data_IF_450354638641
#
_entry.id   IF_450354638641
#
_cell.length_a   1.000
_cell.length_b   1.000
_cell.length_c   1.000
_cell.angle_alpha   90.00
_cell.angle_beta   90.00
_cell.angle_gamma   90.00
#
_symmetry.space_group_name_H-M   'P 1'
#
loop_
_entity.id
_entity.type
_entity.pdbx_description
1 polymer ?
#
# COMPACT_ATOMS: atom_id res chain seq x y z
N UNK A 1 -21.95 -12.98 -7.79
CA UNK A 1 -21.63 -11.95 -8.99
C UNK A 1 -22.10 -10.64 -8.25
N UNK A 2 -22.37 -10.06 -6.97
CA UNK A 2 -22.17 -8.68 -6.49
C UNK A 2 -21.37 -8.13 -6.78
N UNK A 3 -20.18 -8.48 -6.29
CA UNK A 3 -18.69 -7.74 -6.82
C UNK A 3 -18.29 -7.39 -8.09
N UNK A 4 -18.54 -8.45 -9.10
CA UNK A 4 -18.44 -8.20 -10.42
C UNK A 4 -18.97 -7.27 -11.31
N UNK A 5 -20.65 -7.03 -10.47
CA UNK A 5 -21.10 -6.21 -10.97
C UNK A 5 -20.84 -4.92 -10.64
N UNK A 6 -20.50 -4.82 -9.47
CA UNK A 6 -20.06 -3.74 -8.83
C UNK A 6 -18.73 -2.46 -9.87
N UNK A 7 -17.64 -3.73 -9.68
CA UNK A 7 -16.79 -3.38 -11.01
C UNK A 7 -17.18 -3.08 -12.38
N UNK A 8 -17.62 -4.25 -12.76
CA UNK A 8 -18.86 -3.82 -14.21
C UNK A 8 -19.25 -2.31 -14.54
N UNK A 9 -20.01 -2.14 -13.38
CA UNK A 9 -20.26 -0.07 -13.20
C UNK A 9 -18.94 0.76 -13.16
N UNK A 10 -18.07 0.46 -12.46
CA UNK A 10 -16.62 1.38 -12.51
C UNK A 10 -15.97 1.14 -13.81
N UNK A 11 -15.74 -0.05 -14.76
CA UNK A 11 -14.85 -0.59 -15.48
C UNK A 11 -15.92 -0.69 -16.53
N UNK A 12 -17.05 0.62 -16.98
CA UNK A 12 -17.92 0.26 -17.72
C UNK A 12 -17.18 0.74 -19.29
N UNK A 13 -18.00 0.04 -20.44
CA UNK A 13 -17.45 -0.08 -21.73
C UNK A 13 -17.61 1.38 -22.61
N UNK A 14 -16.07 2.38 -22.10
CA UNK A 14 -15.76 3.44 -21.86
C UNK A 14 -14.30 4.13 -22.20
N UNK A 15 -13.91 3.55 -23.47
CA UNK A 15 -12.25 4.08 -23.78
C UNK A 15 -11.48 4.67 -23.09
N UNK A 16 -12.21 6.26 -22.44
CA UNK A 16 -11.48 6.77 -22.14
C UNK A 16 -10.62 6.92 -21.08
N UNK A 17 -11.80 6.00 -19.91
CA UNK A 17 -11.61 5.22 -18.67
C UNK A 17 -10.34 4.52 -18.70
N UNK A 18 -10.24 4.00 -19.74
CA UNK A 18 -8.97 2.68 -20.06
C UNK A 18 -7.58 3.50 -20.20
N UNK A 19 -8.05 4.48 -21.52
CA UNK A 19 -6.92 4.82 -21.74
C UNK A 19 -5.89 6.22 -20.07
N UNK A 20 -6.91 6.51 -19.79
CA UNK A 20 -6.48 7.18 -18.49
C UNK A 20 -6.08 6.09 -17.51
N UNK A 21 -6.52 4.86 -17.46
CA UNK A 21 -5.96 3.97 -16.04
C UNK A 21 -5.07 3.50 -16.23
N UNK A 22 -4.71 2.48 -17.65
CA UNK A 22 -3.84 2.15 -18.13
C UNK A 22 -2.61 2.31 -19.01
N UNK A 23 -3.16 3.54 -20.16
CA UNK A 23 -2.87 4.66 -20.70
C UNK A 23 -1.73 5.46 -19.99
N UNK A 24 -2.55 6.46 -19.16
CA UNK A 24 -1.79 7.32 -18.71
C UNK A 24 -1.22 6.51 -17.50
N UNK A 25 -1.64 6.27 -16.05
CA UNK A 25 -1.18 5.51 -15.00
C UNK A 25 -0.55 4.67 -15.30
N UNK A 26 -1.13 3.65 -16.03
CA UNK A 26 0.10 1.95 -16.10
C UNK A 26 1.15 2.26 -16.58
N UNK A 27 1.80 3.35 -17.63
CA UNK A 27 2.48 3.55 -18.35
C UNK A 27 3.40 4.46 -17.51
N UNK A 28 2.75 5.07 -16.68
CA UNK A 28 3.70 5.95 -15.87
C UNK A 28 4.41 4.70 -14.68
N UNK A 29 3.33 4.05 -14.33
CA UNK A 29 3.72 2.91 -13.37
C UNK A 29 4.54 1.96 -13.71
N UNK A 30 4.87 1.69 -15.47
CA UNK A 30 5.72 0.77 -15.73
C UNK A 30 6.96 0.94 -16.14
N UNK A 31 7.21 2.94 -16.75
CA UNK A 31 8.40 3.05 -16.86
C UNK A 31 9.22 3.59 -15.71
N UNK A 32 8.15 3.85 -14.22
CA UNK A 32 8.79 3.77 -13.06
C UNK A 32 9.24 2.54 -12.71
N UNK A 33 8.43 1.30 -12.51
CA UNK A 33 8.62 -0.22 -12.46
C UNK A 33 10.65 -0.59 -13.41
N UNK A 34 10.46 0.08 -14.37
CA UNK A 34 11.52 -0.68 -15.32
C UNK A 34 12.78 0.08 -14.83
N UNK A 35 12.82 1.35 -14.57
CA UNK A 35 13.73 2.16 -13.91
C UNK A 35 14.07 1.65 -12.80
N UNK A 36 13.29 1.50 -11.60
CA UNK A 36 14.04 0.66 -10.71
C UNK A 36 14.81 -0.99 -10.55
N UNK A 37 13.75 -1.47 -11.36
CA UNK A 37 14.03 -2.88 -11.55
C UNK A 37 15.80 -3.01 -12.61
N UNK A 38 15.67 -2.49 -13.33
CA UNK A 38 16.51 -2.44 -14.65
C UNK A 38 17.57 -1.16 -14.69
N UNK A 39 17.09 -0.18 -14.48
CA UNK A 39 17.81 1.11 -14.48
C UNK A 39 18.23 1.74 -13.46
N UNK A 40 18.44 2.94 -12.90
CA UNK A 40 18.86 3.16 -12.05
C UNK A 40 17.82 3.60 -10.53
N UNK A 41 18.12 2.72 -10.21
CA UNK A 41 16.94 2.85 -8.71
C UNK A 41 17.39 4.03 -7.78
N UNK A 42 16.34 5.07 -7.68
CA UNK A 42 15.97 6.51 -7.80
C UNK A 42 15.61 6.06 -6.29
N UNK A 43 14.40 5.47 -6.10
CA UNK A 43 13.05 5.54 -4.77
C UNK A 43 13.71 4.08 -4.14
N UNK A 44 14.82 3.37 -4.31
CA UNK A 44 15.10 1.91 -4.03
C UNK A 44 16.62 2.46 -3.86
N UNK A 45 17.27 3.47 -3.84
CA UNK A 45 18.85 3.35 -3.85
C UNK A 45 19.23 2.89 -2.60
N UNK A 46 20.46 2.98 -2.03
CA UNK A 46 21.10 2.54 -1.45
C UNK A 46 21.84 3.72 -0.41
N UNK A 47 22.12 4.31 -1.32
CA UNK A 47 22.60 6.11 -0.99
C UNK A 47 21.81 6.65 -0.79
N UNK A 48 21.40 7.40 0.64
CA UNK A 48 20.86 8.34 1.39
C UNK A 48 20.67 9.48 0.57
N UNK A 49 21.25 10.00 0.52
CA UNK A 49 20.96 11.67 -0.42
C UNK A 49 20.39 11.65 -1.98
N UNK A 50 20.87 10.29 -2.77
CA UNK A 50 20.17 9.98 -4.02
C UNK A 50 18.43 9.91 -3.17
N UNK A 51 18.37 8.43 -2.60
CA UNK A 51 17.09 8.31 -2.56
C UNK A 51 16.17 9.40 -2.16
N UNK A 52 16.78 10.46 -0.94
CA UNK A 52 16.04 11.37 -0.66
C UNK A 52 15.31 12.51 -1.64
N UNK A 53 16.42 13.01 -2.43
CA UNK A 53 16.13 13.75 -3.48
C UNK A 53 15.22 13.05 -4.76
N UNK A 54 15.25 11.78 -4.74
CA UNK A 54 14.69 11.46 -5.92
C UNK A 54 13.09 11.24 -5.47
N UNK A 55 13.07 10.73 -4.33
CA UNK A 55 11.58 10.75 -3.43
C UNK A 55 10.93 12.51 -3.49
N UNK A 56 11.81 12.91 -2.84
CA UNK A 56 11.00 14.62 -2.78
C UNK A 56 10.75 14.91 -4.36
N UNK A 57 11.60 14.70 -5.72
CA UNK A 57 11.15 15.03 -7.13
C UNK A 57 10.66 14.19 -7.63
N UNK A 58 10.41 12.75 -7.38
CA UNK A 58 9.53 12.29 -8.55
C UNK A 58 8.14 12.18 -7.66
N UNK A 59 7.84 11.94 -6.84
CA UNK A 59 6.40 12.14 -5.77
C UNK A 59 5.79 13.74 -6.12
N UNK A 60 6.46 14.67 -6.14
CA UNK A 60 6.37 16.38 -6.63
C UNK A 60 6.10 16.08 -8.42
N UNK A 61 6.87 15.81 -9.29
CA UNK A 61 6.03 15.29 -10.47
C UNK A 61 5.01 14.65 -10.82
N UNK A 62 4.89 13.64 -9.89
CA UNK A 62 3.74 12.71 -10.40
C UNK A 62 2.41 13.48 -9.89
N UNK A 63 2.83 14.31 -8.49
CA UNK A 63 1.32 15.24 -8.03
C UNK A 63 1.32 16.36 -8.96
N UNK A 64 2.62 16.55 -9.74
CA UNK A 64 2.11 17.85 -10.84
C UNK A 64 1.29 17.42 -12.06
N UNK A 65 1.94 16.18 -12.67
CA UNK A 65 1.22 15.54 -13.50
C UNK A 65 -0.43 14.86 -13.35
N UNK A 66 -0.52 14.37 -12.15
CA UNK A 66 -1.72 14.08 -11.99
C UNK A 66 -2.91 15.63 -12.00
N UNK A 67 -2.31 16.81 -11.39
CA UNK A 67 -2.95 18.38 -11.33
C UNK A 67 -2.78 18.65 -13.03
N UNK A 68 -1.96 18.43 -13.58
CA UNK A 68 -1.65 18.58 -15.25
C UNK A 68 -2.87 18.04 -16.31
N UNK A 69 -3.19 16.81 -15.65
CA UNK A 69 -3.87 15.75 -16.71
C UNK A 69 -5.56 16.68 -16.20
N UNK A 70 -5.79 16.76 -15.28
CA UNK A 70 -6.96 17.43 -14.98
C UNK A 70 -7.90 18.38 -15.88
N UNK A 71 -9.13 18.08 -16.55
CA UNK A 71 -9.98 18.61 -17.39
C UNK A 71 -9.86 20.14 -16.94
N UNK A 72 -9.89 20.92 -17.72
CA UNK A 72 -10.54 22.64 -16.73
C UNK A 72 -11.57 22.80 -15.93
N UNK A 73 -12.60 22.09 -16.02
CA UNK A 73 -13.60 21.76 -15.28
C UNK A 73 -13.65 21.35 -13.90
N UNK A 74 -12.46 20.03 -14.09
CA UNK A 74 -11.79 19.91 -12.82
C UNK A 74 -10.94 20.77 -11.87
N UNK A 75 -9.94 21.36 -12.44
CA UNK A 75 -9.38 22.11 -12.08
C UNK A 75 -9.84 23.61 -10.96
N UNK A 76 -10.92 23.92 -11.49
CA UNK A 76 -11.80 24.82 -11.32
C UNK A 76 -11.80 23.99 -9.03
N UNK A 77 -12.57 23.06 -9.81
CA UNK A 77 -13.09 22.33 -8.34
C UNK A 77 -11.94 22.30 -7.29
N UNK A 78 -11.10 21.59 -7.89
CA UNK A 78 -9.51 21.40 -7.43
C UNK A 78 -9.64 23.07 -6.49
N UNK A 79 -9.50 23.98 -6.94
CA UNK A 79 -9.18 24.76 -6.52
C UNK A 79 -10.32 25.49 -5.17
N UNK A 80 -11.69 25.36 -5.65
CA UNK A 80 -12.60 25.57 -4.63
C UNK A 80 -12.61 24.64 -3.48
N UNK A 81 -12.25 22.98 -3.53
CA UNK A 81 -12.07 22.39 -2.23
C UNK A 81 -10.73 22.67 -1.85
N UNK A 82 -10.09 23.21 -2.11
CA UNK A 82 -8.54 23.26 -1.54
C UNK A 82 -7.90 22.43 -1.48
N UNK A 83 -8.12 21.24 -2.95
CA UNK A 83 -7.00 20.27 -2.99
C UNK A 83 -6.10 20.40 -2.57
N UNK A 84 -5.25 21.37 -2.97
CA UNK A 84 -3.96 21.67 -2.74
C UNK A 84 -3.44 21.81 -1.42
N UNK A 85 -3.96 21.94 -0.38
CA UNK A 85 -3.52 21.38 1.27
C UNK A 85 -3.31 20.07 1.27
N UNK A 86 -4.33 19.32 0.25
CA UNK A 86 -4.25 18.00 1.10
C UNK A 86 -3.01 17.21 0.34
N UNK A 87 -3.12 17.67 -1.38
CA UNK A 87 -1.99 17.29 -1.97
C UNK A 87 -0.38 17.52 -1.13
N UNK A 88 -0.58 18.47 -0.34
CA UNK A 88 0.77 18.99 0.45
C UNK A 88 1.24 17.87 1.47
N UNK A 89 0.03 17.76 2.52
CA UNK A 89 0.06 16.45 3.16
C UNK A 89 0.39 15.41 2.84
N UNK A 90 -0.77 14.91 1.65
CA UNK A 90 -0.01 13.40 1.00
C UNK A 90 1.71 13.79 0.46
N UNK A 91 1.74 14.61 -0.04
CA UNK A 91 3.51 14.51 -0.61
C UNK A 91 4.56 14.74 0.37
N UNK A 92 4.33 15.08 1.45
CA UNK A 92 4.87 15.07 3.06
C UNK A 92 4.59 13.59 3.83
N UNK A 93 3.56 12.62 3.55
CA UNK A 93 3.47 11.51 3.91
C UNK A 93 3.85 10.50 2.92
N UNK A 94 3.89 10.70 1.77
CA UNK A 94 5.09 9.70 1.09
C UNK A 94 6.64 9.57 1.20
N UNK A 95 7.20 10.91 1.36
CA UNK A 95 8.43 11.09 1.38
C UNK A 95 8.45 10.66 3.12
N UNK A 96 8.10 11.10 3.99
CA UNK A 96 8.22 10.18 5.28
C UNK A 96 7.97 8.63 5.39
N UNK A 97 6.76 7.92 4.61
CA UNK A 97 6.87 6.74 4.14
C UNK A 97 8.22 6.33 3.58
N UNK A 98 9.06 6.91 2.85
CA UNK A 98 9.64 5.85 1.85
C UNK A 98 11.34 6.01 2.59
N UNK A 99 10.98 7.34 3.53
CA UNK A 99 12.63 7.75 3.83
C UNK A 99 13.02 7.56 5.54
N UNK A 100 11.72 7.14 5.90
CA UNK A 100 11.53 6.87 7.58
C UNK A 100 12.30 5.91 7.82
N UNK A 101 14.00 6.17 8.33
CA UNK A 101 14.73 4.84 9.18
C UNK A 101 14.87 5.19 10.28
N UNK A 102 14.35 5.14 10.98
CA UNK A 102 14.75 5.35 13.21
C UNK A 102 15.76 4.43 13.59
N UNK A 103 16.63 4.96 14.15
CA UNK A 103 17.56 4.37 15.11
C UNK A 103 17.41 3.86 16.12
N UNK A 104 16.57 2.38 15.58
CA UNK A 104 16.26 1.68 17.39
C UNK A 104 17.19 1.08 18.14
N UNK A 105 18.14 1.11 17.68
CA UNK A 105 19.13 0.28 18.67
C UNK A 105 19.91 1.36 20.02
N UNK A 106 19.47 2.23 20.19
CA UNK A 106 19.71 2.49 21.38
C UNK A 106 18.61 2.21 22.46
N UNK A 107 17.46 1.78 22.12
CA UNK A 107 16.32 1.44 22.90
C UNK A 107 16.45 -0.24 23.07
N UNK A 108 16.70 -0.72 21.99
CA UNK A 108 16.85 -2.29 21.99
C UNK A 108 17.97 -3.07 23.05
N UNK A 109 19.00 -2.48 23.40
CA UNK A 109 20.22 -2.63 24.33
C UNK A 109 19.52 -2.99 26.19
N UNK A 110 18.35 -2.47 26.19
CA UNK A 110 17.82 -2.73 27.75
C UNK A 110 17.04 -3.90 27.12
N UNK A 111 16.98 -4.39 26.55
CA UNK A 111 15.84 -5.65 26.44
C UNK A 111 16.87 -7.04 26.57
N UNK A 112 15.67 -8.22 27.14
CA UNK A 112 16.74 -9.48 26.86
C UNK A 112 17.14 -9.99 25.64
N UNK A 113 18.13 -10.80 25.68
CA UNK A 113 18.80 -10.62 23.98
C UNK A 113 17.53 -11.71 22.88
N UNK A 114 17.00 -12.67 23.63
CA UNK A 114 16.15 -13.03 22.48
C UNK A 114 14.73 -12.12 21.69
N UNK A 115 14.56 -11.43 22.86
CA UNK A 115 13.23 -10.41 22.38
C UNK A 115 14.12 -8.90 21.59
N UNK A 116 15.35 -8.95 21.64
CA UNK A 116 15.73 -7.93 20.52
C UNK A 116 15.31 -7.92 19.16
N UNK A 117 15.56 -8.73 18.46
CA UNK A 117 15.39 -8.87 17.37
C UNK A 117 13.80 -8.93 16.90
N UNK A 118 13.06 -9.83 17.72
CA UNK A 118 11.68 -9.70 17.30
C UNK A 118 11.12 -7.85 17.51
N UNK A 119 11.34 -7.68 18.82
CA UNK A 119 11.29 -6.03 19.23
C UNK A 119 11.36 -5.21 17.97
N UNK A 120 12.80 -5.73 17.74
CA UNK A 120 12.92 -4.64 16.28
C UNK A 120 12.01 -4.72 15.62
N UNK A 121 11.98 -6.25 14.64
CA UNK A 121 10.51 -6.27 13.81
C UNK A 121 9.63 -5.65 14.22
N UNK A 122 8.73 -5.61 15.43
CA UNK A 122 7.57 -4.87 15.54
C UNK A 122 7.65 -3.29 15.45
N UNK A 123 8.59 -3.08 15.96
CA UNK A 123 8.86 -1.17 15.77
C UNK A 123 9.23 -0.89 14.54
N UNK A 124 9.73 -1.78 13.82
CA UNK A 124 10.00 -1.44 12.11
C UNK A 124 8.83 -1.37 11.27
N UNK A 125 7.86 -2.17 11.69
CA UNK A 125 6.54 -2.33 11.28
C UNK A 125 5.79 -1.27 11.62
N UNK A 126 5.56 -0.82 12.49
CA UNK A 126 5.04 0.14 13.16
C UNK A 126 5.63 1.55 12.51
N UNK A 127 6.42 1.47 12.55
CA UNK A 127 7.54 3.29 12.44
C UNK A 127 7.19 3.26 10.83
N UNK A 128 6.74 2.17 10.14
CA UNK A 128 6.76 2.58 8.48
C UNK A 128 5.51 2.62 8.32
N UNK A 129 4.57 1.84 9.18
CA UNK A 129 2.84 2.21 8.93
C UNK A 129 2.04 2.91 9.73
N UNK A 130 2.89 3.00 11.06
CA UNK A 130 1.61 4.27 11.81
C UNK A 130 1.69 5.54 10.83
N UNK A 131 2.51 6.53 10.33
CA UNK A 131 2.34 7.60 9.56
C UNK A 131 1.21 7.51 8.71
N UNK A 132 0.72 6.43 7.81
CA UNK A 132 -0.55 5.57 6.71
C UNK A 132 -1.44 6.05 7.91
N UNK A 133 -1.38 5.99 8.90
CA UNK A 133 -2.96 6.56 9.80
C UNK A 133 -2.78 7.58 10.54
N UNK A 134 -1.75 8.16 11.13
CA UNK A 134 -1.94 9.48 12.04
C UNK A 134 -1.79 10.57 11.05
N UNK A 135 -1.54 10.65 10.05
CA UNK A 135 -1.35 11.85 9.02
C UNK A 135 -3.10 11.68 8.17
N UNK A 136 -3.71 11.08 8.32
CA UNK A 136 -4.91 10.92 7.89
C UNK A 136 -5.89 11.27 8.81
N UNK A 137 -5.66 10.90 10.09
CA UNK A 137 -6.42 11.37 11.16
C UNK A 137 -6.31 12.80 11.74
N UNK A 138 -5.20 12.98 11.56
CA UNK A 138 -4.94 14.40 11.69
C UNK A 138 -5.15 15.48 10.83
N UNK A 139 -5.06 15.28 9.61
CA UNK A 139 -5.57 15.82 8.64
C UNK A 139 -7.34 15.44 8.39
N UNK A 140 -7.98 14.92 9.03
CA UNK A 140 -9.51 14.74 9.09
C UNK A 140 -9.62 15.15 9.46
N UNK A 141 -9.41 15.44 11.35
CA UNK A 141 -9.22 16.55 12.51
C UNK A 141 -9.44 18.20 12.06
N UNK A 142 -8.43 18.43 11.18
CA UNK A 142 -8.34 19.57 10.81
C UNK A 142 -9.24 19.80 9.61
N UNK A 143 -9.48 19.22 8.83
CA UNK A 143 -10.59 19.52 7.84
C UNK A 143 -12.48 19.49 8.12
N UNK A 144 -12.62 18.34 9.00
CA UNK A 144 -13.68 18.17 9.84
C UNK A 144 -14.39 19.43 10.64
N UNK A 145 -13.51 20.05 11.22
CA UNK A 145 -13.08 22.03 11.56
C UNK A 145 -14.12 22.53 10.29
N UNK A 146 -13.25 22.47 9.02
CA UNK A 146 -12.97 23.69 7.84
C UNK A 146 -14.12 23.07 6.96
N UNK A 147 -14.04 21.56 6.35
CA UNK A 147 -14.06 21.37 4.88
C UNK A 147 -14.44 19.75 5.01
N UNK A 148 -15.83 19.21 5.37
CA UNK A 148 -15.23 17.93 6.04
C UNK A 148 -15.52 17.52 4.24
N UNK A 149 -15.00 16.53 3.81
CA UNK A 149 -15.52 15.61 2.76
C UNK A 149 -15.84 14.15 3.57
N UNK A 150 -17.36 13.74 3.16
CA UNK A 150 -18.49 13.01 3.85
C UNK A 150 -17.56 11.61 3.59
N UNK A 151 -17.07 10.15 4.34
CA UNK A 151 -17.17 9.08 4.19
C UNK A 151 -18.09 8.48 4.49
N UNK A 152 -19.25 8.38 3.93
CA UNK A 152 -20.30 7.83 4.69
C UNK A 152 -20.93 6.61 3.88
N UNK A 153 -20.57 4.96 4.55
CA UNK A 153 -20.62 4.07 3.84
C UNK A 153 -21.96 3.41 3.40
N UNK A 154 -22.01 3.38 2.12
CA UNK A 154 -23.58 3.28 1.28
C UNK A 154 -23.55 1.75 1.01
N UNK A 155 -22.63 0.79 0.90
CA UNK A 155 -23.13 -0.51 0.37
C UNK A 155 -21.89 -1.74 1.28
N UNK A 156 -22.71 -2.65 1.38
CA UNK A 156 -21.35 -4.01 1.99
C UNK A 156 -21.56 -5.19 1.27
N UNK A 157 -21.26 -5.61 0.16
CA UNK A 157 -21.50 -6.49 -0.52
C UNK A 157 -20.92 -7.63 -0.07
N UNK A 158 -21.16 -8.78 -0.09
CA UNK A 158 -20.76 -10.37 -0.16
C UNK A 158 -19.28 -10.29 -0.35
N UNK A 159 -18.03 -10.37 0.76
CA UNK A 159 -16.74 -10.14 0.08
C UNK A 159 -16.02 -11.37 -0.31
N UNK A 160 -16.81 -12.75 0.50
CA UNK A 160 -16.14 -14.01 -0.21
C UNK A 160 -15.60 -14.48 -1.26
N UNK A 161 -15.89 -14.15 -2.21
CA UNK A 161 -15.06 -13.80 -3.95
C UNK A 161 -14.23 -13.32 -3.87
N UNK A 162 -13.61 -12.22 -2.81
CA UNK A 162 -12.33 -11.48 -3.43
C UNK A 162 -11.33 -12.78 -2.37
N UNK A 163 -12.05 -13.02 -1.10
CA UNK A 163 -10.76 -13.57 -0.44
C UNK A 163 -10.68 -15.25 -0.36
N UNK A 164 -11.86 -15.91 -1.71
CA UNK A 164 -11.15 -16.99 -2.29
C UNK A 164 -10.04 -16.80 -3.70
N UNK A 165 -10.54 -15.88 -4.27
CA UNK A 165 -9.70 -15.25 -5.31
C UNK A 165 -7.75 -14.57 -4.53
N UNK A 166 -8.21 -14.24 -3.68
CA UNK A 166 -6.46 -14.20 -2.81
C UNK A 166 -6.33 -15.46 -2.35
N UNK A 167 -6.81 -16.17 -1.73
CA UNK A 167 -5.63 -17.32 -1.10
C UNK A 167 -5.75 -18.13 -2.87
N UNK A 168 -6.26 -18.37 -3.13
CA UNK A 168 -5.78 -18.85 -4.42
C UNK A 168 -4.67 -18.37 -5.33
N UNK A 169 -4.95 -17.27 -5.27
CA UNK A 169 -3.56 -16.64 -5.88
C UNK A 169 -2.03 -16.11 -4.92
N UNK A 170 -2.59 -16.45 -3.80
CA UNK A 170 -1.46 -16.81 -2.86
C UNK A 170 -0.93 -18.04 -2.89
N UNK A 171 -1.87 -19.10 -3.12
CA UNK A 171 -1.29 -20.20 -3.03
C UNK A 171 -0.57 -20.67 -4.97
N UNK A 172 -0.84 -20.46 -5.63
CA UNK A 172 0.35 -20.11 -6.75
C UNK A 172 0.74 -19.18 -6.77
N UNK A 173 1.22 -17.90 -5.88
CA UNK A 173 2.23 -17.28 -5.81
C UNK A 173 3.39 -17.99 -5.07
N UNK A 174 2.80 -18.66 -4.04
CA UNK A 174 3.93 -19.69 -3.78
C UNK A 174 4.86 -20.41 -4.51
N UNK A 175 4.44 -21.02 -5.61
CA UNK A 175 5.57 -21.42 -6.34
C UNK A 175 6.69 -20.85 -6.94
N UNK A 176 6.06 -19.67 -7.02
CA UNK A 176 7.67 -18.67 -8.14
C UNK A 176 8.85 -18.49 -7.01
N UNK A 177 9.64 -18.08 -7.43
CA UNK A 177 11.17 -18.32 -6.77
C UNK A 177 11.26 -16.76 -5.81
N UNK A 178 10.75 -16.06 -6.27
CA UNK A 178 10.79 -14.67 -5.73
C UNK A 178 9.79 -14.37 -4.78
N UNK A 179 8.60 -14.89 -4.17
CA UNK A 179 7.87 -14.92 -3.72
C UNK A 179 8.20 -16.30 -1.95
N UNK A 180 8.88 -17.29 -2.73
CA UNK A 180 9.64 -17.77 -1.63
C UNK A 180 10.86 -17.39 -0.57
N UNK A 181 11.67 -16.45 -1.38
CA UNK A 181 12.95 -15.77 -0.79
C UNK A 181 12.26 -14.54 0.08
N UNK A 182 11.04 -14.33 -0.05
CA UNK A 182 10.83 -13.08 0.62
C UNK A 182 9.51 -13.49 1.69
N UNK A 183 8.96 -14.81 1.48
CA UNK A 183 7.98 -15.35 2.76
C UNK A 183 8.50 -16.10 2.86
N UNK A 184 8.11 -16.80 4.40
CA UNK A 184 7.47 -15.57 5.21
C UNK A 184 8.47 -14.88 5.74
N UNK A 185 7.78 -13.50 5.93
CA UNK A 185 8.56 -12.85 6.54
C UNK A 185 9.12 -12.85 8.00
N UNK A 186 8.41 -13.75 8.83
CA UNK A 186 8.65 -14.08 10.39
C UNK A 186 10.15 -14.69 10.20
N UNK A 187 11.19 -14.35 10.40
CA UNK A 187 13.15 -14.85 10.87
C UNK A 187 12.64 -16.51 11.26
N UNK A 188 13.55 -17.30 10.43
CA UNK A 188 14.03 -18.76 10.61
C UNK A 188 14.80 -18.27 12.20
N UNK A 189 14.82 -19.11 12.73
CA UNK A 189 15.71 -19.71 14.09
C UNK A 189 17.16 -19.49 13.75
N UNK A 190 17.57 -18.14 14.72
CA UNK A 190 18.96 -18.47 14.32
C UNK A 190 19.62 -18.37 16.01
N UNK A 191 20.44 -19.82 16.09
CA UNK A 191 20.96 -19.53 17.73
C UNK A 191 22.10 -18.38 17.42
N UNK A 192 23.02 -18.47 16.54
CA UNK A 192 24.42 -16.96 15.99
C UNK A 192 23.99 -15.94 16.90
N UNK A 193 22.41 -15.55 15.75
CA UNK A 193 22.39 -14.32 15.75
C UNK A 193 21.28 -13.81 17.13
N UNK A 194 20.99 -15.26 18.10
CA UNK A 194 20.90 -15.41 19.26
C UNK A 194 18.76 -15.13 19.59
N UNK A 195 18.33 -15.30 18.50
CA UNK A 195 17.24 -15.20 18.60
C UNK A 195 16.37 -16.48 18.43
N UNK A 196 14.86 -16.92 18.32
CA UNK A 196 14.47 -17.96 18.70
C UNK A 196 13.21 -17.74 18.27
N UNK A 197 13.09 -18.56 16.86
CA UNK A 197 11.76 -18.30 16.50
C UNK A 197 10.56 -19.43 17.31
N UNK A 198 9.66 -18.82 17.45
CA UNK A 198 8.41 -20.03 18.46
C UNK A 198 6.91 -19.94 17.14
N UNK A 199 6.37 -21.13 17.68
CA UNK A 199 4.83 -20.40 17.17
C UNK A 199 4.04 -19.43 17.99
N UNK A 200 4.71 -19.38 18.89
CA UNK A 200 3.73 -18.13 19.17
C UNK A 200 4.61 -16.77 19.05
N UNK A 201 5.76 -16.63 18.87
CA UNK A 201 6.87 -15.07 18.79
C UNK A 201 6.65 -15.11 16.95
N UNK A 202 6.41 -16.18 16.05
CA UNK A 202 5.66 -16.00 15.11
C UNK A 202 4.25 -15.94 14.89
N UNK A 203 3.21 -16.30 15.75
CA UNK A 203 1.57 -15.37 15.56
C UNK A 203 2.04 -14.47 15.94
N UNK A 204 2.43 -13.79 16.97
CA UNK A 204 2.37 -12.15 17.31
C UNK A 204 3.12 -11.37 16.63
N UNK A 205 3.94 -12.11 15.85
CA UNK A 205 4.64 -11.12 14.64
C UNK A 205 3.31 -11.26 13.56
N UNK A 206 2.90 -12.20 13.16
CA UNK A 206 2.26 -12.19 11.78
C UNK A 206 0.64 -11.67 12.48
N UNK A 207 0.38 -11.00 13.31
CA UNK A 207 -0.74 -10.67 14.20
C UNK A 207 -0.68 -8.94 14.04
N UNK A 208 0.70 -8.45 14.32
CA UNK A 208 1.00 -7.15 14.06
C UNK A 208 1.21 -6.63 12.67
N UNK A 209 1.84 -7.77 12.25
CA UNK A 209 2.10 -7.22 10.71
C UNK A 209 0.72 -7.21 9.68
N UNK A 210 -0.19 -8.28 9.76
CA UNK A 210 -1.42 -7.89 9.39
C UNK A 210 -2.28 -7.02 9.58
N UNK A 211 -2.40 -6.41 10.90
CA UNK A 211 -2.64 -5.81 11.62
C UNK A 211 -2.46 -3.96 10.81
N UNK A 212 -1.21 -4.27 10.51
CA UNK A 212 -0.79 -3.24 10.02
C UNK A 212 -1.88 -2.81 8.48
N UNK A 213 -2.23 -3.84 7.85
CA UNK A 213 -2.47 -3.41 6.64
C UNK A 213 -3.95 -2.49 6.92
N UNK A 214 -4.46 -2.69 7.95
CA UNK A 214 -5.62 -1.78 8.27
C UNK A 214 -4.68 -0.23 8.05
N UNK A 215 -4.01 0.01 8.60
CA UNK A 215 -3.02 1.75 8.02
C UNK A 215 -3.43 1.93 6.58
N UNK A 216 -2.64 0.47 6.07
CA UNK A 216 -2.44 0.89 4.38
C UNK A 216 -3.78 1.51 4.06
N UNK A 217 -4.91 0.59 3.77
CA UNK A 217 -6.06 0.06 3.20
C UNK A 217 -6.70 1.58 3.92
N UNK A 218 -6.76 2.16 4.95
CA UNK A 218 -7.20 3.54 5.41
C UNK A 218 -6.40 4.31 5.15
N UNK A 219 -5.16 4.88 4.88
CA UNK A 219 -4.72 5.21 4.10
C UNK A 219 -4.99 5.58 2.87
N UNK A 220 -4.98 4.66 1.36
CA UNK A 220 -5.08 4.17 0.27
C UNK A 220 -6.85 4.29 0.14
N UNK A 221 -7.38 3.96 0.95
CA UNK A 221 -8.82 3.69 0.15
C UNK A 221 -9.78 4.94 1.17
N UNK A 222 -9.46 5.23 2.21
CA UNK A 222 -10.19 6.04 2.84
C UNK A 222 -9.55 7.12 2.78
N UNK A 223 -8.20 8.09 3.05
CA UNK A 223 -7.91 9.05 2.43
C UNK A 223 -7.56 9.31 1.39
N UNK A 224 -7.17 8.70 0.61
CA UNK A 224 -6.19 9.44 -0.45
C UNK A 224 -7.31 9.10 -1.40
N UNK A 225 -8.14 8.17 -1.85
CA UNK A 225 -9.45 7.85 -2.73
C UNK A 225 -10.69 9.17 -2.44
N UNK A 226 -10.58 9.27 -1.10
CA UNK A 226 -12.09 10.19 -0.94
C UNK A 226 -11.27 11.51 -0.95
N UNK A 227 -10.32 11.88 -0.66
CA UNK A 227 -10.19 13.55 -0.89
C UNK A 227 -10.20 13.49 -2.52
N UNK A 228 -9.24 12.76 -3.12
CA UNK A 228 -9.12 12.88 -4.62
C UNK A 228 -10.43 12.98 -5.90
N UNK A 229 -11.14 11.99 -4.89
CA UNK A 229 -12.44 11.66 -5.73
C UNK A 229 -13.34 12.51 -5.40
N UNK A 230 -12.86 13.80 -4.49
CA UNK A 230 -13.59 15.40 -5.70
C UNK A 230 -13.06 15.67 -6.57
N UNK A 231 -12.47 15.32 -7.25
CA UNK A 231 -11.94 16.03 -8.66
C UNK A 231 -12.10 15.24 -9.47
N UNK A 232 -12.00 13.49 -9.60
CA UNK A 232 -11.93 12.66 -10.30
C UNK A 232 -12.07 11.23 -9.71
N UNK A 233 -13.21 10.56 -9.79
CA UNK A 233 -12.74 9.14 -9.40
C UNK A 233 -11.99 8.28 -10.13
N UNK A 234 -12.15 8.54 -11.36
CA UNK A 234 -11.19 7.63 -12.29
C UNK A 234 -9.22 8.15 -11.37
N UNK A 235 -9.55 9.33 -12.09
CA UNK A 235 -7.83 9.80 -11.46
C UNK A 235 -7.61 9.70 -10.01
N UNK A 236 -8.47 9.63 -9.40
CA UNK A 236 -8.03 9.35 -7.70
C UNK A 236 -7.91 7.56 -7.80
N UNK A 237 -8.53 6.50 -8.60
CA UNK A 237 -8.02 5.28 -8.41
C UNK A 237 -6.97 5.10 -8.98
N UNK A 238 -6.61 6.14 -10.13
CA UNK A 238 -5.40 5.57 -10.71
C UNK A 238 -4.14 6.50 -10.06
N UNK A 239 -4.26 7.25 -9.54
CA UNK A 239 -3.15 7.82 -8.75
C UNK A 239 -3.04 7.27 -7.40
N UNK A 240 -4.36 6.66 -6.92
CA UNK A 240 -3.78 5.43 -5.89
C UNK A 240 -3.26 4.55 -6.41
N UNK A 241 -3.63 3.67 -7.37
CA UNK A 241 -2.49 2.65 -7.75
C UNK A 241 -1.36 2.89 -8.52
N UNK A 242 -1.26 3.95 -8.65
CA UNK A 242 0.33 3.96 -8.91
C UNK A 242 0.82 3.88 -7.85
N UNK A 243 0.90 5.07 -7.31
CA UNK A 243 2.13 5.08 -5.40
C UNK A 243 1.67 3.56 -5.31
N UNK A 244 0.36 3.42 -4.71
CA UNK A 244 0.33 1.59 -4.22
C UNK A 244 1.68 0.57 -5.26
N UNK A 245 1.46 0.60 -6.18
CA UNK A 245 2.78 0.48 -6.76
C UNK A 245 3.98 0.69 -6.53
N UNK A 246 3.93 2.02 -6.41
CA UNK A 246 5.33 2.12 -6.29
C UNK A 246 6.25 1.82 -4.78
N UNK A 247 4.99 1.66 -3.69
CA UNK A 247 5.35 1.90 -2.42
C UNK A 247 5.92 0.05 -2.16
N UNK A 248 5.38 -0.47 -3.56
CA UNK A 248 6.30 -2.33 -3.37
C UNK A 248 7.25 -2.12 -4.39
N UNK A 249 7.57 -1.10 -4.75
CA UNK A 249 9.33 -1.51 -5.73
C UNK A 249 10.43 -2.42 -4.87
N UNK A 250 10.12 -2.59 -3.43
CA UNK A 250 11.14 -3.52 -2.63
C UNK A 250 10.93 -4.62 -2.48
N UNK A 251 9.33 -5.70 -3.04
CA UNK A 251 8.57 -6.47 -3.03
C UNK A 251 9.12 -7.67 -4.28
N UNK A 252 9.11 -8.57 -4.42
CA UNK A 252 9.00 -9.56 -5.70
C UNK A 252 8.57 -9.08 -6.88
N UNK A 253 9.52 -9.02 -8.08
CA UNK A 253 8.85 -8.28 -9.48
C UNK A 253 7.13 -8.98 -9.18
N UNK A 254 6.81 -9.88 -9.20
CA UNK A 254 5.29 -10.22 -9.29
C UNK A 254 4.02 -9.52 -8.47
N UNK A 255 4.57 -9.45 -7.13
CA UNK A 255 3.37 -8.61 -5.96
C UNK A 255 3.64 -6.57 -6.66
N UNK A 256 4.96 -6.55 -6.58
CA UNK A 256 5.14 -5.26 -7.70
C UNK A 256 4.08 -5.10 -8.74
N UNK A 257 4.38 -5.61 -10.22
CA UNK A 257 3.12 -5.80 -10.93
C UNK A 257 1.48 -5.77 -10.89
N UNK A 258 1.31 -6.78 -9.62
CA UNK A 258 -0.09 -7.55 -9.21
C UNK A 258 -0.59 -5.85 -7.96
N UNK A 259 0.34 -5.42 -7.06
CA UNK A 259 -0.01 -4.05 -6.70
C UNK A 259 -1.03 -3.40 -7.17
N UNK A 260 -0.17 -2.65 -8.56
CA UNK A 260 -1.12 -1.61 -9.37
C UNK A 260 -2.41 -2.03 -9.90
N UNK A 261 -2.28 -3.57 -10.20
CA UNK A 261 -3.98 -3.81 -10.49
C UNK A 261 -5.10 -3.78 -9.58
N UNK A 262 -4.22 -5.09 -7.95
CA UNK A 262 -4.51 -4.72 -7.18
C UNK A 262 -5.49 -3.43 -6.41
N UNK A 263 -4.61 -2.32 -6.46
CA UNK A 263 -4.82 -0.97 -6.17
C UNK A 263 -5.90 -0.40 -7.21
N UNK A 264 -6.12 -0.84 -8.43
CA UNK A 264 -7.28 -0.63 -9.68
C UNK A 264 -8.43 -1.40 -9.10
N UNK A 265 -8.23 -2.84 -8.50
CA UNK A 265 -9.65 -2.99 -8.16
C UNK A 265 -10.11 -3.03 -7.10
N UNK A 266 -9.42 -2.56 -5.85
CA UNK A 266 -9.83 -2.08 -4.56
C UNK A 266 -10.06 -0.57 -4.39
N UNK A 267 -9.63 0.04 -5.25
CA UNK A 267 -9.34 1.41 -5.18
C UNK A 267 -11.17 1.71 -5.68
N UNK A 268 -11.48 1.02 -6.93
CA UNK A 268 -12.51 1.23 -7.51
C UNK A 268 -13.95 0.73 -7.31
N UNK A 269 -13.80 -0.32 -6.26
CA UNK A 269 -14.59 -1.17 -5.30
C UNK A 269 -14.64 -0.19 -3.92
N UNK A 270 -13.62 0.34 -3.61
CA UNK A 270 -13.68 1.48 -2.01
C UNK A 270 -14.64 2.93 -2.61
N UNK A 271 -14.13 3.16 -3.97
CA UNK A 271 -15.67 4.16 -4.49
C UNK A 271 -16.71 4.31 -4.66
N UNK A 272 -17.29 2.86 -5.05
CA UNK A 272 -18.31 2.08 -5.51
C UNK A 272 -19.10 1.84 -4.10
N UNK A 273 -18.34 1.06 -2.63
CA UNK A 273 -18.85 0.86 -1.69
C UNK A 273 -19.12 1.75 -0.50
N UNK A 274 -18.42 2.62 -0.48
CA UNK A 274 -17.37 3.97 0.32
C UNK A 274 -17.06 2.93 1.74
N UNK A 275 -16.25 1.30 1.46
CA UNK A 275 -15.58 1.18 2.88
C UNK A 275 -14.07 0.28 2.39
N UNK A 276 -13.61 0.37 2.86
CA UNK A 276 -11.95 -0.17 3.41
C UNK A 276 -12.01 -1.54 3.18
N UNK A 277 -13.07 -2.47 3.45
CA UNK A 277 -13.66 -3.80 3.95
C UNK A 277 -12.78 -4.82 2.77
N UNK A 278 -13.71 -4.43 1.49
CA UNK A 278 -12.87 -4.87 0.62
C UNK A 278 -11.26 -5.06 -0.26
N UNK A 279 -10.44 -3.97 0.28
CA UNK A 279 -8.86 -3.85 -0.02
C UNK A 279 -8.29 -4.49 1.64
N UNK A 280 -8.96 -4.03 2.38
CA UNK A 280 -8.46 -5.24 4.32
C UNK A 280 -8.60 -6.55 3.80
N UNK A 281 -9.55 -6.81 3.63
CA UNK A 281 -9.56 -8.33 3.70
C UNK A 281 -9.10 -9.04 1.86
N UNK A 282 -8.76 -8.80 1.09
CA UNK A 282 -8.15 -9.00 0.08
C UNK A 282 -6.36 -9.07 1.08
N UNK A 283 -6.23 -7.83 1.10
CA UNK A 283 -4.93 -7.53 1.83
C UNK A 283 -4.28 -8.55 2.50
N UNK A 284 -5.38 -8.86 3.53
CA UNK A 284 -4.92 -9.86 4.76
C UNK A 284 -4.78 -11.00 4.09
N UNK A 285 -6.28 -11.60 3.48
CA UNK A 285 -5.87 -12.77 2.60
C UNK A 285 -4.62 -12.93 1.76
N UNK A 286 -4.81 -12.26 1.04
CA UNK A 286 -3.37 -12.52 0.27
C UNK A 286 -2.25 -12.70 0.91
N UNK A 287 -1.86 -11.42 2.16
CA UNK A 287 -0.43 -11.81 2.96
C UNK A 287 -0.59 -13.03 3.81
N UNK A 288 -1.61 -13.04 4.49
CA UNK A 288 -1.74 -14.70 5.30
C UNK A 288 -1.44 -15.71 4.32
N UNK A 289 -1.70 -15.37 3.25
CA UNK A 289 -2.01 -16.90 2.34
C UNK A 289 -0.67 -16.98 1.90
N UNK A 290 0.35 -15.65 1.39
CA UNK A 290 1.53 -15.70 1.38
C UNK A 290 2.27 -16.59 2.04
N UNK A 291 2.51 -15.93 3.27
CA UNK A 291 2.92 -16.58 4.83
C UNK A 291 2.82 -17.93 4.77
N UNK A 292 1.44 -18.57 4.98
CA UNK A 292 1.46 -19.49 4.95
C UNK A 292 1.71 -20.54 3.70
N UNK A 293 1.10 -20.84 2.62
CA UNK A 293 2.13 -21.55 1.57
C UNK A 293 3.46 -21.81 1.57
N UNK A 294 4.04 -20.48 1.70
CA UNK A 294 5.69 -20.53 1.67
C UNK A 294 6.16 -20.97 2.91
N UNK A 295 5.71 -20.55 3.90
CA UNK A 295 5.96 -21.08 5.25
C UNK A 295 5.64 -22.75 5.49
N UNK A 296 4.85 -23.54 4.80
CA UNK A 296 4.99 -25.29 4.69
C UNK A 296 6.26 -25.66 4.36
N UNK A 297 6.79 -24.80 3.23
CA UNK A 297 8.24 -25.41 2.76
C UNK A 297 9.15 -25.13 4.20
N UNK A 298 8.90 -24.55 4.64
CA UNK A 298 9.99 -24.05 5.93
C UNK A 298 9.75 -24.12 7.29
N UNK A 299 8.81 -24.98 7.80
CA UNK A 299 7.73 -25.33 8.93
C UNK A 299 8.98 -25.49 10.42
N UNK A 300 9.53 -26.97 9.73
CA UNK A 300 10.66 -27.45 10.78
C UNK A 300 12.13 -26.07 10.81
N UNK A 301 11.86 -25.22 10.14
CA UNK A 301 12.78 -23.87 10.35
C UNK A 301 12.38 -23.34 10.98
N UNK A 302 11.03 -22.60 11.30
CA UNK A 302 10.69 -21.85 11.90
C UNK A 302 10.37 -22.18 13.02
N UNK A 303 10.33 -23.85 13.72
CA UNK A 303 9.91 -24.06 14.86
C UNK A 303 10.52 -25.65 15.23
#
# INVERSE_FOLDING_TARGET
MEIASILKGFFRKNSKIYTLLFGFYGSLFLILFSNEEFGFSLLTSKNFKLKAVSTFILYGILIFLFYYHLPKKRKIRFHKKRIISFLFVFWISLIVLNLSDFPYEKFLFYLPKEWIFWTWKIIKQFTHTLPLLVFPLLYDFYRYKTNPVPFKKKRNPSYYPILILAVIISAIGSFIPGFKEFYPRAPITNERLLYHATWLTTLIFETVYLYTFYFTEFFFRKFLIRYLSVVGRYHAVGMAALIYGMVHFQKPRGEILSSFFGGLLMGALSIRTHSIRGGLYAHIALAAGMEFFTGIYIWDKLF
#
